data_IF_328203205552
#
_entry.id   IF_328203205552
#
_cell.length_a   1.000
_cell.length_b   1.000
_cell.length_c   1.000
_cell.angle_alpha   90.00
_cell.angle_beta   90.00
_cell.angle_gamma   90.00
#
_symmetry.space_group_name_H-M   'P 1'
#
loop_
_entity.id
_entity.type
_entity.pdbx_description
1 polymer ?
#
# COMPACT_ATOMS: atom_id res chain seq x y z
N UNK A 1 26.18 23.22 -30.80
CA UNK A 1 26.76 24.61 -30.39
C UNK A 1 25.75 25.23 -30.20
N UNK A 2 24.64 25.14 -29.75
CA UNK A 2 24.10 26.18 -29.41
C UNK A 2 22.98 26.06 -27.95
N UNK A 3 23.04 26.66 -27.11
CA UNK A 3 22.73 26.74 -25.86
C UNK A 3 21.38 27.36 -25.50
N UNK A 4 19.98 26.67 -25.04
CA UNK A 4 19.25 26.95 -25.37
C UNK A 4 18.99 27.44 -23.15
N UNK A 5 18.75 28.76 -23.00
CA UNK A 5 18.67 29.11 -21.56
C UNK A 5 16.91 29.13 -21.30
N UNK A 6 17.01 28.28 -20.52
CA UNK A 6 15.41 28.11 -20.17
C UNK A 6 15.79 28.80 -18.61
N UNK A 7 15.49 30.12 -18.84
CA UNK A 7 15.37 30.73 -17.67
C UNK A 7 13.65 30.66 -17.36
N UNK A 8 13.39 30.03 -16.00
CA UNK A 8 12.11 29.96 -15.70
C UNK A 8 11.90 30.74 -15.05
N UNK A 9 10.71 31.59 -15.31
CA UNK A 9 10.25 33.23 -14.58
C UNK A 9 9.77 32.91 -13.38
N UNK A 10 10.68 32.75 -12.05
CA UNK A 10 10.36 32.69 -11.14
C UNK A 10 9.70 34.15 -11.12
N UNK A 11 8.22 33.93 -9.89
CA UNK A 11 7.36 35.18 -10.48
C UNK A 11 7.88 35.94 -8.63
N UNK A 12 8.87 36.53 -8.82
CA UNK A 12 8.66 37.16 -7.42
C UNK A 12 7.92 38.02 -6.92
N UNK A 13 6.87 37.94 -5.97
CA UNK A 13 5.73 38.62 -5.80
C UNK A 13 6.03 40.18 -5.94
N UNK A 14 6.33 40.62 -6.18
CA UNK A 14 6.70 42.33 -6.51
C UNK A 14 5.88 43.05 -4.99
N UNK A 15 6.36 43.76 -4.09
CA UNK A 15 5.09 44.52 -3.29
C UNK A 15 4.30 45.40 -4.10
N UNK A 16 3.05 45.30 -4.09
CA UNK A 16 2.21 46.27 -4.70
C UNK A 16 1.89 47.49 -4.04
N UNK A 17 1.90 47.88 -2.44
CA UNK A 17 1.70 49.06 -1.72
C UNK A 17 2.80 50.04 -1.26
N UNK A 18 2.99 51.23 -1.04
CA UNK A 18 3.74 51.96 -0.56
C UNK A 18 4.09 51.58 0.85
N UNK A 19 3.46 51.40 1.53
CA UNK A 19 3.84 50.78 2.65
C UNK A 19 4.55 49.95 2.77
N UNK A 20 4.22 48.54 2.13
CA UNK A 20 5.06 47.25 2.13
C UNK A 20 6.42 47.83 1.57
N UNK A 21 6.79 48.25 0.26
CA UNK A 21 8.08 48.78 -0.07
C UNK A 21 8.80 49.46 1.43
N UNK A 22 8.11 50.47 2.00
CA UNK A 22 8.72 50.92 2.72
C UNK A 22 9.16 50.40 4.03
N UNK A 23 8.42 49.48 4.33
CA UNK A 23 8.91 48.43 5.17
C UNK A 23 9.72 47.50 5.22
N UNK A 24 10.02 47.33 3.46
CA UNK A 24 11.21 46.45 3.63
C UNK A 24 12.05 47.40 2.63
N UNK A 25 12.16 47.92 2.88
CA UNK A 25 13.70 49.12 2.67
C UNK A 25 13.91 49.28 3.93
N UNK A 26 13.26 49.64 4.85
CA UNK A 26 13.60 49.77 6.58
C UNK A 26 14.59 48.43 7.70
N UNK A 27 13.99 47.20 6.92
CA UNK A 27 14.20 46.11 7.86
C UNK A 27 14.98 45.45 7.23
N UNK A 28 15.55 45.22 5.41
CA UNK A 28 16.61 44.35 5.06
C UNK A 28 15.85 42.79 4.90
N UNK A 29 15.06 42.82 5.44
CA UNK A 29 13.89 41.06 5.84
C UNK A 29 13.50 40.87 4.38
N UNK A 30 12.92 39.70 3.76
CA UNK A 30 12.13 39.13 2.90
C UNK A 30 10.90 39.22 2.97
N UNK A 31 10.05 39.70 2.12
CA UNK A 31 8.42 40.38 1.71
C UNK A 31 7.72 39.16 2.77
N UNK A 32 8.58 37.76 2.80
CA UNK A 32 7.42 36.65 3.43
C UNK A 32 7.54 36.92 4.77
N UNK A 33 8.54 37.54 5.19
CA UNK A 33 8.54 37.58 6.78
C UNK A 33 7.87 39.19 7.23
N UNK A 34 7.81 39.43 6.67
CA UNK A 34 7.06 40.78 7.47
C UNK A 34 5.35 40.23 6.50
N UNK A 35 4.69 39.68 5.57
CA UNK A 35 3.79 39.25 5.52
C UNK A 35 3.19 38.00 7.04
N UNK A 36 3.84 37.64 7.21
CA UNK A 36 3.96 36.39 7.87
C UNK A 36 3.83 37.16 9.30
N UNK A 37 4.54 38.11 9.66
CA UNK A 37 4.18 39.35 11.27
C UNK A 37 2.97 40.06 11.15
N UNK A 38 2.36 40.31 9.88
CA UNK A 38 1.18 40.76 9.41
C UNK A 38 -0.20 39.64 9.89
N UNK A 39 0.15 38.55 9.67
CA UNK A 39 -0.49 37.50 10.04
C UNK A 39 -1.22 37.71 11.68
N UNK A 40 -1.02 38.23 12.58
CA UNK A 40 -1.29 38.69 13.63
C UNK A 40 -1.60 39.91 13.99
N UNK A 41 -1.68 40.78 12.58
CA UNK A 41 -2.14 42.54 12.64
C UNK A 41 -3.38 41.91 13.66
N UNK A 42 -3.82 43.60 14.09
CA UNK A 42 -5.22 44.10 14.69
C UNK A 42 -6.05 43.98 13.75
N UNK A 43 -5.89 44.94 12.38
CA UNK A 43 -6.82 44.46 11.36
C UNK A 43 -7.34 43.35 10.62
N UNK A 44 -8.35 43.25 10.18
CA UNK A 44 -9.01 41.88 9.13
C UNK A 44 -8.75 42.42 7.73
N UNK A 45 -8.18 43.52 7.35
CA UNK A 45 -8.09 43.20 6.11
C UNK A 45 -6.55 43.07 6.18
N UNK A 46 -5.69 43.66 6.77
CA UNK A 46 -4.21 43.28 6.40
C UNK A 46 -3.85 42.05 6.25
N UNK A 47 -4.37 40.70 7.79
CA UNK A 47 -4.22 39.86 8.23
C UNK A 47 -4.88 38.92 6.55
N UNK A 48 -6.10 39.35 6.09
CA UNK A 48 -6.26 39.00 4.76
C UNK A 48 -5.81 38.78 3.71
N UNK A 49 -4.86 40.22 3.14
CA UNK A 49 -3.91 40.38 2.28
C UNK A 49 -2.79 39.52 2.62
N UNK A 50 -1.91 39.75 3.45
CA UNK A 50 -0.74 38.67 4.42
C UNK A 50 -1.40 37.39 3.91
N UNK A 51 -2.52 36.71 3.79
CA UNK A 51 -2.63 35.75 3.81
C UNK A 51 -2.62 35.08 2.41
N UNK A 52 -3.48 36.36 1.71
CA UNK A 52 -3.18 35.85 -0.09
C UNK A 52 -2.11 35.96 -0.60
N UNK A 53 -1.08 36.67 -0.40
CA UNK A 53 0.45 37.16 -0.52
C UNK A 53 1.29 35.86 -0.47
N UNK A 54 0.77 35.51 0.81
CA UNK A 54 1.70 34.44 0.90
C UNK A 54 1.61 32.75 0.83
N UNK A 55 0.20 32.59 0.14
CA UNK A 55 -0.23 31.72 -0.75
C UNK A 55 0.00 32.01 -2.31
N UNK A 56 0.20 33.36 -2.51
CA UNK A 56 0.57 33.42 -4.35
C UNK A 56 2.60 33.37 -4.09
N UNK A 57 2.90 33.61 -3.35
CA UNK A 57 4.63 33.38 -3.20
C UNK A 57 4.93 31.78 -3.33
N UNK A 58 3.70 30.77 -3.21
CA UNK A 58 3.77 29.43 -3.56
C UNK A 58 5.32 28.99 -2.20
N UNK A 59 6.38 28.58 -2.68
CA UNK A 59 7.56 28.10 -2.04
C UNK A 59 8.36 28.63 -1.03
N UNK A 60 8.32 29.99 -1.22
CA UNK A 60 9.49 30.80 -0.52
C UNK A 60 8.42 31.11 0.93
N UNK A 61 7.09 31.00 0.69
CA UNK A 61 6.68 30.99 1.90
C UNK A 61 6.45 29.78 2.81
N UNK A 62 7.08 28.88 2.91
CA UNK A 62 6.37 27.71 3.36
C UNK A 62 7.77 27.51 4.76
N UNK A 63 8.76 28.36 4.83
CA UNK A 63 9.99 28.73 5.67
C UNK A 63 9.54 29.57 6.67
N UNK A 64 9.75 30.56 6.43
CA UNK A 64 9.03 31.65 6.94
C UNK A 64 7.38 31.39 7.95
N UNK A 65 6.12 30.82 7.27
CA UNK A 65 5.44 30.25 8.14
C UNK A 65 5.32 29.25 8.97
N UNK A 66 6.57 28.01 8.61
CA UNK A 66 7.11 27.29 9.59
C UNK A 66 7.46 28.14 10.89
N UNK A 67 8.17 28.52 10.81
CA UNK A 67 9.37 29.42 11.38
C UNK A 67 8.52 30.21 12.55
N UNK A 68 7.29 31.26 12.00
CA UNK A 68 6.66 31.65 12.40
C UNK A 68 5.25 31.03 14.00
N UNK A 69 5.24 30.35 13.16
CA UNK A 69 4.29 29.49 13.80
C UNK A 69 4.58 28.70 14.85
N UNK A 70 6.06 28.06 15.20
CA UNK A 70 6.69 27.63 16.58
C UNK A 70 6.85 28.44 17.48
N UNK A 71 6.69 29.80 17.39
CA UNK A 71 6.42 31.08 18.76
C UNK A 71 5.23 31.87 18.38
N UNK A 72 4.51 31.41 17.52
CA UNK A 72 3.66 32.82 17.09
C UNK A 72 2.33 32.47 17.77
N UNK A 73 0.94 33.21 17.74
CA UNK A 73 -0.06 33.51 18.67
C UNK A 73 -1.17 32.40 17.98
N UNK A 74 -1.94 32.14 18.58
CA UNK A 74 -2.93 31.04 18.18
C UNK A 74 -3.51 31.38 16.40
N UNK A 75 -3.69 32.99 16.49
CA UNK A 75 -4.31 33.32 15.29
C UNK A 75 -3.21 32.84 14.30
N UNK A 76 -1.60 33.10 14.33
CA UNK A 76 -0.22 33.03 13.22
C UNK A 76 -0.44 31.16 13.43
N UNK A 77 -0.72 30.59 14.19
CA UNK A 77 -0.68 29.04 13.80
C UNK A 77 -1.81 29.00 13.15
N UNK A 78 -2.78 29.21 13.18
CA UNK A 78 -4.61 28.84 12.37
C UNK A 78 -4.11 29.32 10.94
N UNK A 79 -3.53 30.51 10.49
CA UNK A 79 -3.48 30.95 9.98
C UNK A 79 -2.65 30.29 8.73
N UNK A 80 -1.66 29.88 9.44
CA UNK A 80 0.24 29.40 8.98
C UNK A 80 -0.73 27.83 8.06
N UNK A 81 -1.37 26.72 9.38
CA UNK A 81 -1.89 26.05 9.14
C UNK A 81 -3.20 25.98 7.26
N UNK A 82 -3.83 27.21 7.58
CA UNK A 82 -4.61 27.29 6.16
C UNK A 82 -4.09 27.73 5.28
N UNK A 83 -2.37 28.64 5.18
CA UNK A 83 -1.62 28.76 4.13
C UNK A 83 -1.43 27.65 3.74
N UNK A 84 -0.71 26.90 4.27
CA UNK A 84 -0.08 25.65 3.79
C UNK A 84 -1.24 24.66 3.73
N UNK A 85 -2.40 24.10 3.65
CA UNK A 85 -3.27 23.49 3.38
C UNK A 85 -3.46 24.09 2.23
N UNK A 86 -3.37 25.50 1.48
CA UNK A 86 -3.85 25.88 0.12
C UNK A 86 -2.69 25.64 -0.65
N UNK A 87 -1.19 25.74 -0.04
CA UNK A 87 -0.28 25.36 -0.77
C UNK A 87 0.03 24.10 -0.93
N UNK A 88 -0.33 23.04 -0.32
CA UNK A 88 -0.79 21.61 -0.52
C UNK A 88 -1.53 20.86 -1.92
N UNK A 89 -2.64 22.33 -1.59
CA UNK A 89 -3.66 22.08 -2.96
C UNK A 89 -3.08 22.36 -4.44
N UNK A 90 -1.69 23.42 -4.10
CA UNK A 90 -1.44 23.94 -5.23
C UNK A 90 -1.61 22.64 -6.47
N UNK A 91 -1.27 23.26 -8.02
CA UNK A 91 -1.11 22.65 -8.84
C UNK A 91 0.41 22.42 -9.80
N UNK A 92 1.69 23.20 -8.78
CA UNK A 92 2.68 23.20 -8.78
C UNK A 92 3.21 22.06 -7.51
N UNK A 93 3.62 21.00 -8.15
CA UNK A 93 4.60 19.54 -7.90
C UNK A 93 5.37 20.16 -6.48
N UNK A 94 6.73 21.25 -6.53
CA UNK A 94 7.08 21.32 -5.72
C UNK A 94 6.40 22.42 -4.97
N UNK A 95 5.46 23.01 -4.75
CA UNK A 95 4.36 23.93 -3.81
C UNK A 95 3.84 23.00 -3.10
N UNK A 96 3.33 21.99 -3.64
CA UNK A 96 2.24 20.75 -3.16
C UNK A 96 3.43 19.86 -1.99
N UNK A 97 4.33 19.09 -2.46
CA UNK A 97 5.16 18.70 -1.97
C UNK A 97 5.59 18.84 -0.30
N UNK A 98 6.03 20.46 -0.69
CA UNK A 98 6.63 21.07 0.35
C UNK A 98 5.47 21.84 1.30
N UNK A 99 4.06 22.09 0.77
CA UNK A 99 3.49 22.47 1.75
C UNK A 99 2.58 21.03 2.63
N UNK A 100 2.81 20.04 1.80
CA UNK A 100 2.10 18.32 2.41
C UNK A 100 3.22 18.36 3.60
N UNK A 101 4.36 17.55 3.21
CA UNK A 101 5.59 17.84 4.48
C UNK A 101 5.53 18.70 5.44
N UNK A 102 5.18 20.10 5.17
CA UNK A 102 5.21 20.92 6.15
C UNK A 102 4.01 20.30 7.03
N UNK A 103 2.81 20.17 6.58
CA UNK A 103 1.80 20.31 7.44
C UNK A 103 2.08 18.69 8.06
N UNK A 104 2.69 17.08 7.43
CA UNK A 104 2.95 16.87 8.15
C UNK A 104 4.17 16.46 9.79
N UNK A 105 4.87 17.70 9.25
CA UNK A 105 5.82 17.49 10.42
C UNK A 105 5.51 18.23 11.44
N UNK A 106 4.30 19.16 11.41
CA UNK A 106 3.48 19.76 12.12
C UNK A 106 2.54 18.67 13.03
N UNK A 107 1.85 17.85 12.10
CA UNK A 107 1.31 16.67 12.89
C UNK A 107 2.32 15.64 13.88
N UNK A 108 3.32 15.18 13.39
CA UNK A 108 3.69 14.29 14.03
C UNK A 108 4.71 14.68 14.68
N UNK A 109 5.07 15.90 15.19
CA UNK A 109 5.86 16.53 16.03
C UNK A 109 5.63 16.32 17.66
N UNK A 110 6.10 15.43 18.48
CA UNK A 110 5.63 15.47 19.89
C UNK A 110 5.76 16.89 20.71
N UNK A 111 6.54 17.60 19.99
CA UNK A 111 6.95 18.63 20.67
C UNK A 111 5.97 19.98 20.56
N UNK A 112 5.04 19.96 19.43
CA UNK A 112 4.10 20.20 19.35
C UNK A 112 2.66 20.83 20.01
N UNK A 113 2.23 21.85 20.38
CA UNK A 113 0.61 21.71 21.27
C UNK A 113 -0.20 21.03 20.46
N UNK A 114 -1.13 20.11 21.51
CA UNK A 114 -1.64 19.36 20.72
C UNK A 114 -2.84 19.80 20.01
N UNK A 115 -3.47 21.14 20.21
CA UNK A 115 -4.55 21.57 19.45
C UNK A 115 -3.49 21.75 17.49
N UNK A 116 -2.19 22.36 17.56
CA UNK A 116 -1.65 22.56 16.61
C UNK A 116 -1.68 21.08 15.67
N UNK A 117 -1.48 19.94 16.45
CA UNK A 117 -0.89 18.84 15.90
C UNK A 117 -2.51 17.93 15.29
N UNK A 118 -3.74 18.71 15.90
CA UNK A 118 -4.95 18.24 15.82
C UNK A 118 -5.58 18.88 14.17
N UNK A 119 -5.26 20.20 14.25
CA UNK A 119 -5.64 21.61 13.37
C UNK A 119 -4.47 20.79 11.89
N UNK A 120 -3.53 20.56 12.18
CA UNK A 120 -2.59 20.09 10.89
C UNK A 120 -3.28 18.59 10.40
N UNK A 121 -3.76 17.73 11.24
CA UNK A 121 -4.13 16.32 10.67
C UNK A 121 -5.55 16.77 10.36
N UNK A 122 -5.96 17.52 10.81
CA UNK A 122 -7.60 17.47 10.57
C UNK A 122 -7.15 18.58 8.42
N UNK A 123 -6.18 19.13 8.53
CA UNK A 123 -5.91 19.64 7.20
C UNK A 123 -5.53 19.01 6.54
N UNK A 124 -4.49 18.07 6.45
CA UNK A 124 -4.06 17.01 6.01
C UNK A 124 -5.36 15.58 5.51
N UNK A 125 -6.13 15.58 5.99
CA UNK A 125 -7.06 14.83 6.08
C UNK A 125 -8.03 15.43 4.94
N UNK A 126 -8.39 16.76 5.21
CA UNK A 126 -9.16 17.72 3.75
C UNK A 126 -8.37 17.75 2.66
N UNK A 127 -6.67 18.00 2.79
CA UNK A 127 -6.24 17.81 1.41
C UNK A 127 -5.94 16.66 0.67
N UNK A 128 -5.89 15.76 1.23
CA UNK A 128 -5.93 14.42 0.93
C UNK A 128 -7.64 13.66 0.43
N UNK A 129 -8.76 14.48 1.03
CA UNK A 129 -9.45 14.21 0.45
C UNK A 129 -10.05 14.96 -1.03
N UNK A 130 -9.94 15.83 -0.85
CA UNK A 130 -9.96 16.81 -2.53
C UNK A 130 -9.22 16.15 -3.28
N UNK A 131 -8.12 15.83 -3.23
CA UNK A 131 -6.82 14.81 -3.93
C UNK A 131 -7.58 13.34 -4.64
N UNK A 132 -8.05 12.95 -3.37
CA UNK A 132 -8.62 11.52 -3.76
C UNK A 132 -9.52 10.93 -4.92
N UNK A 133 -10.25 11.66 -5.48
CA UNK A 133 -11.23 11.61 -6.71
C UNK A 133 -9.88 11.79 -7.57
N UNK A 134 -9.25 12.38 -7.88
CA UNK A 134 -8.36 12.59 -9.43
C UNK A 134 -7.05 12.10 -9.30
N UNK A 135 -6.57 11.29 -8.10
CA UNK A 135 -5.72 10.27 -7.85
C UNK A 135 -5.99 9.31 -7.98
N UNK A 136 -7.33 8.63 -7.76
CA UNK A 136 -8.25 7.46 -8.00
C UNK A 136 -8.55 7.57 -9.97
N UNK A 137 -8.88 8.35 -10.29
CA UNK A 137 -9.12 8.80 -11.42
C UNK A 137 -7.95 9.05 -12.54
N UNK A 138 -6.43 8.83 -12.06
CA UNK A 138 -5.28 8.96 -12.17
C UNK A 138 -4.63 7.69 -12.19
N UNK A 139 -4.97 6.57 -11.33
CA UNK A 139 -4.95 5.36 -10.99
C UNK A 139 -5.62 4.41 -12.04
N UNK A 140 -7.18 4.76 -11.86
CA UNK A 140 -7.89 4.01 -13.08
C UNK A 140 -7.22 4.55 -14.71
N UNK A 141 -6.71 5.51 -14.95
CA UNK A 141 -6.32 6.01 -16.17
C UNK A 141 -4.86 5.03 -16.46
N UNK A 142 -3.93 4.65 -15.68
CA UNK A 142 -2.71 4.32 -15.92
C UNK A 142 -2.98 2.93 -15.59
N UNK A 143 -4.29 2.41 -15.58
CA UNK A 143 -4.58 1.13 -16.03
C UNK A 143 -4.89 0.30 -14.22
N UNK A 144 -4.68 1.13 -13.10
CA UNK A 144 -5.61 0.13 -12.09
C UNK A 144 -6.66 -0.36 -12.24
N UNK A 145 -7.15 -1.10 -11.57
CA UNK A 145 -8.90 -1.68 -11.00
C UNK A 145 -8.83 -1.17 -9.90
N UNK A 146 -9.87 -0.29 -9.44
CA UNK A 146 -9.99 0.38 -8.35
C UNK A 146 -11.77 -0.76 -7.86
N UNK A 147 -12.12 -0.58 -6.65
CA UNK A 147 -13.13 -0.59 -6.53
C UNK A 147 -13.48 -2.81 -6.58
N UNK A 148 -12.14 -3.22 -6.95
CA UNK A 148 -11.87 -4.32 -7.71
C UNK A 148 -12.75 -5.41 -6.21
N UNK A 149 -13.15 -5.14 -5.18
CA UNK A 149 -13.91 -5.99 -4.21
C UNK A 149 -14.82 -7.19 -4.57
N UNK A 150 -15.45 -6.96 -5.54
CA UNK A 150 -16.39 -7.60 -6.21
C UNK A 150 -15.79 -8.67 -7.61
N UNK A 151 -14.96 -8.00 -8.39
CA UNK A 151 -14.26 -9.54 -8.59
C UNK A 151 -12.69 -9.77 -8.44
N UNK A 152 -12.13 -9.35 -6.93
CA UNK A 152 -11.23 -10.57 -6.04
C UNK A 152 -12.46 -11.46 -5.28
N UNK A 153 -13.40 -12.27 -6.10
CA UNK A 153 -13.70 -13.53 -5.72
C UNK A 153 -13.29 -14.81 -5.99
N UNK A 154 -11.91 -14.72 -5.54
CA UNK A 154 -11.15 -16.07 -4.70
C UNK A 154 -11.49 -15.69 -3.61
N UNK A 155 -11.13 -16.73 -3.20
CA UNK A 155 -11.23 -17.36 -1.29
C UNK A 155 -10.93 -16.46 -0.53
N UNK A 156 -10.83 -15.66 -0.73
CA UNK A 156 -10.75 -14.06 0.34
C UNK A 156 -11.71 -13.68 0.47
N UNK A 157 -12.30 -14.37 2.34
CA UNK A 157 -13.37 -13.97 3.18
C UNK A 157 -13.22 -12.04 3.20
N UNK A 158 -14.39 -11.70 3.21
CA UNK A 158 -14.30 -9.95 3.00
C UNK A 158 -13.89 -9.85 4.09
N UNK A 159 -12.74 -9.17 4.24
CA UNK A 159 -12.46 -8.44 6.15
C UNK A 159 -13.75 -7.72 6.61
N UNK A 160 -14.45 -8.11 7.19
CA UNK A 160 -15.62 -7.34 8.12
C UNK A 160 -14.97 -6.47 9.03
N UNK A 161 -14.50 -5.48 8.43
CA UNK A 161 -13.74 -4.20 9.40
C UNK A 161 -14.78 -3.38 9.97
N UNK A 162 -15.54 -3.88 11.27
CA UNK A 162 -16.76 -3.15 12.03
C UNK A 162 -17.39 -2.43 10.83
N UNK A 163 -18.28 -2.84 11.34
CA UNK A 163 -20.24 -2.23 10.85
C UNK A 163 -20.16 -0.93 10.18
N UNK A 164 -20.06 -1.66 8.61
CA UNK A 164 -20.35 -0.01 8.13
C UNK A 164 -19.69 0.57 6.50
N UNK A 165 -18.80 -0.22 6.21
CA UNK A 165 -18.10 0.10 5.07
C UNK A 165 -16.96 -0.70 4.39
N UNK A 166 -17.25 -1.76 3.64
CA UNK A 166 -16.78 -2.39 3.23
C UNK A 166 -15.70 -1.07 2.02
N UNK A 167 -14.47 -1.09 2.88
CA UNK A 167 -13.66 -0.08 2.44
C UNK A 167 -12.72 -0.79 0.91
N UNK A 168 -12.50 -0.17 -0.02
CA UNK A 168 -12.36 -0.55 -1.57
C UNK A 168 -10.97 -1.08 -1.36
N UNK A 169 -10.76 -1.53 -2.47
CA UNK A 169 -9.58 -2.54 -2.93
C UNK A 169 -9.43 -1.54 -4.13
N UNK A 170 -7.67 -1.78 -4.41
CA UNK A 170 -6.91 -1.31 -5.61
C UNK A 170 -5.96 -3.17 -6.06
N UNK A 171 -6.42 -2.87 -7.34
CA UNK A 171 -5.61 -4.60 -8.05
C UNK A 171 -5.02 -3.45 -9.27
N UNK A 172 -3.37 -3.52 -9.10
CA UNK A 172 -2.37 -3.13 -9.91
C UNK A 172 -1.89 -4.44 -10.31
N UNK A 173 -2.03 -4.75 -11.64
CA UNK A 173 -1.33 -5.82 -12.22
C UNK A 173 -0.64 -5.58 -14.08
N UNK A 174 -0.93 -6.85 -14.64
CA UNK A 174 0.06 -6.89 -15.66
C UNK A 174 -0.75 -5.79 -16.79
N UNK A 175 -1.86 -4.61 -16.98
CA UNK A 175 -2.68 -3.57 -17.65
C UNK A 175 -2.17 -2.36 -17.16
N UNK A 176 -1.13 -2.44 -16.10
CA UNK A 176 -0.70 -0.86 -15.44
C UNK A 176 0.52 -0.62 -16.71
N UNK A 177 0.03 0.68 -17.13
CA UNK A 177 0.93 1.23 -17.92
C UNK A 177 2.05 2.44 -16.97
N UNK A 178 1.77 2.68 -16.07
CA UNK A 178 2.03 3.98 -15.35
C UNK A 178 3.51 3.52 -14.83
N UNK A 179 4.42 4.08 -14.13
CA UNK A 179 5.50 4.08 -13.69
C UNK A 179 5.37 4.70 -12.21
N UNK A 180 6.64 4.27 -11.75
CA UNK A 180 7.00 4.64 -10.13
C UNK A 180 6.41 5.89 -9.48
N UNK A 181 6.28 7.15 -10.83
CA UNK A 181 5.82 8.33 -10.53
C UNK A 181 4.44 8.57 -10.61
N UNK A 182 3.75 7.76 -11.44
CA UNK A 182 2.22 7.61 -11.29
C UNK A 182 1.65 7.21 -9.81
N UNK A 183 2.37 6.11 -9.24
CA UNK A 183 2.26 5.27 -7.89
C UNK A 183 2.43 6.48 -6.78
N UNK A 184 2.64 7.92 -6.83
CA UNK A 184 2.47 8.94 -5.78
C UNK A 184 1.35 9.46 -5.61
N UNK A 185 0.24 9.15 -6.28
CA UNK A 185 -1.09 9.01 -5.87
C UNK A 185 -1.90 8.37 -5.08
N UNK A 186 -1.04 7.34 -4.59
CA UNK A 186 -1.63 6.54 -3.81
C UNK A 186 -1.57 6.76 -2.29
N UNK A 187 -0.40 7.91 -1.78
CA UNK A 187 -0.30 8.87 -0.41
C UNK A 187 -1.93 10.00 -0.70
N UNK A 188 -2.69 9.69 -1.58
CA UNK A 188 -3.80 10.41 -1.30
C UNK A 188 -5.63 9.63 -1.64
N UNK A 189 -4.64 8.68 -1.35
CA UNK A 189 -5.35 7.14 -0.75
C UNK A 189 -6.55 6.45 0.51
N UNK A 190 -7.23 7.34 0.73
CA UNK A 190 -7.45 7.23 2.52
C UNK A 190 -8.72 6.77 2.96
N UNK A 191 -9.36 5.86 1.69
CA UNK A 191 -10.65 4.47 1.73
C UNK A 191 -10.40 3.69 1.53
N UNK A 192 -8.83 3.30 0.61
CA UNK A 192 -8.30 1.78 0.72
C UNK A 192 -7.52 1.36 1.87
N UNK A 193 -8.41 0.11 2.31
CA UNK A 193 -7.34 -0.56 2.76
C UNK A 193 -6.95 -2.04 2.57
N UNK A 194 -7.34 -2.64 1.03
CA UNK A 194 -6.60 -3.43 0.09
C UNK A 194 -5.71 -3.39 -0.89
N UNK A 195 -4.45 -3.58 -0.90
CA UNK A 195 -3.59 -3.36 -2.48
C UNK A 195 -3.39 -4.12 -2.49
N UNK A 196 -3.32 -5.09 -3.94
CA UNK A 196 -2.96 -6.24 -4.59
C UNK A 196 -2.00 -5.26 -5.82
N UNK A 197 -0.87 -6.06 -5.35
CA UNK A 197 0.27 -6.14 -6.78
C UNK A 197 0.41 -7.04 -7.46
N UNK A 198 0.03 -7.24 -8.76
CA UNK A 198 1.01 -8.82 -9.47
C UNK A 198 1.83 -8.47 -10.55
N UNK A 199 2.84 -9.09 -10.72
CA UNK A 199 3.52 -9.23 -12.04
C UNK A 199 4.76 -8.73 -11.54
N UNK A 200 6.01 -9.59 -12.26
CA UNK A 200 7.31 -8.85 -12.25
C UNK A 200 7.77 -7.65 -12.36
N UNK A 201 6.69 -6.28 -13.08
CA UNK A 201 6.97 -5.41 -13.28
C UNK A 201 6.82 -4.64 -11.88
N UNK A 202 6.25 -5.15 -10.79
CA UNK A 202 6.23 -4.57 -9.40
C UNK A 202 7.76 -4.45 -8.49
N UNK A 203 8.10 -4.03 -8.25
CA UNK A 203 10.13 -3.57 -7.91
C UNK A 203 10.00 -3.17 -6.69
N UNK A 204 10.66 -3.27 -5.85
CA UNK A 204 11.25 -2.66 -4.66
C UNK A 204 10.68 -0.87 -4.62
N UNK A 205 10.93 -0.40 -5.75
CA UNK A 205 10.79 1.26 -5.90
C UNK A 205 9.48 1.18 -5.78
N UNK A 206 8.41 0.75 -5.94
CA UNK A 206 6.58 0.97 -5.54
C UNK A 206 6.56 0.96 -4.06
N UNK A 207 7.27 0.05 -3.44
CA UNK A 207 6.67 -0.19 -1.87
C UNK A 207 7.36 1.61 -0.96
N UNK A 208 8.01 2.52 -1.79
CA UNK A 208 8.08 3.57 -1.23
C UNK A 208 6.54 4.39 -1.08
N UNK A 209 5.72 4.35 -2.39
CA UNK A 209 4.47 4.93 -2.31
C UNK A 209 3.55 4.54 -1.42
N UNK A 210 3.71 2.96 -1.83
CA UNK A 210 3.07 1.90 -1.02
C UNK A 210 2.80 1.75 0.52
N UNK A 211 4.06 2.04 1.24
CA UNK A 211 4.13 2.95 2.30
C UNK A 211 3.75 4.00 3.11
N UNK A 212 3.69 4.72 1.90
CA UNK A 212 2.86 6.06 2.32
C UNK A 212 1.34 6.66 2.49
N UNK A 213 0.60 5.13 1.80
CA UNK A 213 -0.88 5.13 2.12
C UNK A 213 -1.16 5.00 3.67
N UNK A 214 -2.14 6.05 3.72
CA UNK A 214 -2.49 6.33 5.27
C UNK A 214 -3.45 5.35 5.90
N UNK A 215 -4.22 4.35 5.42
CA UNK A 215 -5.31 3.59 5.53
C UNK A 215 -4.59 2.10 5.26
N UNK A 216 -3.63 1.80 4.63
CA UNK A 216 -3.35 0.47 3.75
C UNK A 216 -3.53 -0.34 4.97
N UNK A 217 -4.23 -1.58 5.12
CA UNK A 217 -4.53 -2.70 5.92
C UNK A 217 -3.96 -3.75 5.85
N UNK A 218 -4.52 -4.41 4.80
CA UNK A 218 -3.60 -5.28 3.97
C UNK A 218 -2.97 -4.83 2.71
N UNK A 219 -1.85 -5.92 2.33
CA UNK A 219 -1.05 -5.21 1.07
C UNK A 219 -0.74 -7.22 0.52
N UNK A 220 -0.91 -7.44 -0.98
CA UNK A 220 -0.57 -8.87 -1.80
C UNK A 220 0.29 -8.57 -2.94
N UNK A 221 1.47 -9.25 -2.25
CA UNK A 221 2.42 -9.59 -3.30
C UNK A 221 2.30 -10.71 -3.95
N UNK A 222 2.27 -10.56 -5.53
CA UNK A 222 2.00 -11.72 -6.12
C UNK A 222 2.48 -11.42 -7.50
N UNK A 223 3.98 -13.00 -7.82
CA UNK A 223 4.60 -12.58 -8.61
C UNK A 223 4.93 -11.55 -8.97
N UNK A 224 5.86 -10.86 -8.04
CA UNK A 224 6.86 -9.47 -8.29
C UNK A 224 7.93 -9.78 -8.24
N UNK A 225 8.54 -9.03 -8.69
CA UNK A 225 10.42 -8.84 -8.53
C UNK A 225 10.76 -7.77 -6.59
N UNK A 226 9.65 -7.25 -5.88
CA UNK A 226 10.03 -7.27 -4.42
C UNK A 226 10.59 -8.48 -3.98
N UNK A 227 11.70 -7.84 -3.55
CA UNK A 227 12.75 -8.73 -2.76
C UNK A 227 12.63 -7.94 -1.41
N UNK A 228 13.76 -8.77 -0.24
CA UNK A 228 14.08 -7.82 0.90
C UNK A 228 14.20 -6.68 1.39
N UNK A 229 14.91 -5.94 0.31
CA UNK A 229 15.57 -4.37 0.36
C UNK A 229 13.66 -3.54 -0.10
N UNK A 230 12.87 -4.11 -0.70
CA UNK A 230 11.56 -3.45 -1.14
C UNK A 230 10.58 -3.78 0.31
N UNK A 231 10.57 -5.19 1.34
CA UNK A 231 9.96 -5.26 1.97
C UNK A 231 10.58 -4.39 3.41
N UNK A 232 12.05 -3.89 3.39
CA UNK A 232 12.19 -3.20 4.59
C UNK A 232 11.48 -1.76 4.59
N UNK A 233 10.77 -0.86 3.04
CA UNK A 233 10.15 -0.02 3.29
C UNK A 233 8.85 0.13 3.80
N UNK A 234 8.52 -0.81 3.70
CA UNK A 234 7.61 -1.30 4.76
C UNK A 234 7.00 -1.00 5.88
N UNK A 235 7.89 -0.80 7.14
CA UNK A 235 8.47 -0.32 8.30
C UNK A 235 7.39 0.94 8.61
N UNK A 236 7.49 2.00 7.72
CA UNK A 236 6.72 3.24 7.16
C UNK A 236 5.25 3.01 7.25
N UNK A 237 4.91 1.44 7.05
CA UNK A 237 3.44 1.72 6.65
C UNK A 237 2.93 1.05 7.99
N UNK A 238 2.41 2.23 8.68
CA UNK A 238 1.78 2.11 10.20
C UNK A 238 0.52 1.28 10.39
N UNK A 239 -0.42 1.20 9.00
CA UNK A 239 -1.73 0.51 9.51
C UNK A 239 -1.76 -0.47 9.22
N UNK A 240 -0.20 -1.04 8.32
CA UNK A 240 -0.56 -2.61 7.86
C UNK A 240 -0.44 -3.62 8.90
N UNK A 241 -1.31 -4.33 8.63
CA UNK A 241 -2.02 -5.25 9.72
C UNK A 241 -1.82 -6.63 9.09
N UNK A 242 -2.15 -6.86 7.45
CA UNK A 242 -1.71 -7.91 6.76
C UNK A 242 -0.80 -7.91 5.76
N UNK A 243 -0.03 -9.28 5.66
CA UNK A 243 0.90 -8.75 4.48
C UNK A 243 1.08 -10.68 3.83
N UNK A 244 0.76 -10.10 2.59
CA UNK A 244 0.96 -12.09 1.75
C UNK A 244 1.42 -11.36 0.83
N UNK A 245 2.97 -12.48 0.84
CA UNK A 245 3.53 -12.76 -0.38
C UNK A 245 3.89 -13.62 -0.99
N UNK A 246 3.51 -13.94 -2.45
CA UNK A 246 3.22 -14.95 -3.11
C UNK A 246 4.46 -15.31 -4.39
N UNK A 247 5.45 -15.92 -4.70
CA UNK A 247 6.04 -16.61 -5.89
C UNK A 247 7.14 -15.03 -6.48
N UNK A 248 7.34 -14.35 -4.65
CA UNK A 248 8.10 -13.37 -4.84
C UNK A 248 9.59 -13.49 -4.05
N UNK A 249 10.98 -13.28 -4.70
CA UNK A 249 12.12 -13.34 -3.90
C UNK A 249 12.52 -12.83 -2.85
N UNK A 250 11.43 -13.18 -1.95
CA UNK A 250 11.63 -12.62 -0.38
C UNK A 250 12.17 -14.10 0.46
N UNK A 251 13.14 -13.94 1.44
CA UNK A 251 14.02 -14.84 1.87
C UNK A 251 14.03 -14.17 3.64
N UNK A 252 14.36 -14.99 4.28
CA UNK A 252 14.86 -15.31 5.56
C UNK A 252 15.12 -13.37 6.15
N UNK A 253 15.87 -13.28 5.22
CA UNK A 253 16.38 -11.80 5.73
C UNK A 253 14.93 -10.57 5.96
N UNK A 254 13.86 -11.10 5.67
CA UNK A 254 12.97 -10.19 6.24
C UNK A 254 12.29 -10.40 7.83
N UNK A 255 12.82 -11.42 8.45
CA UNK A 255 12.22 -11.95 9.49
C UNK A 255 12.69 -10.64 10.45
N UNK A 256 13.87 -9.94 10.64
CA UNK A 256 14.48 -8.73 11.16
C UNK A 256 13.73 -7.68 10.90
N UNK A 257 13.06 -7.48 9.69
CA UNK A 257 12.00 -6.37 9.39
C UNK A 257 10.89 -6.56 10.01
N UNK A 258 10.17 -7.69 9.47
CA UNK A 258 8.41 -7.96 10.02
C UNK A 258 8.94 -7.99 11.28
N UNK A 259 9.57 -8.41 11.88
CA UNK A 259 9.47 -8.46 13.22
C UNK A 259 9.77 -7.14 14.35
N UNK A 260 10.08 -5.79 13.52
CA UNK A 260 9.62 -4.73 14.00
C UNK A 260 8.24 -4.50 13.71
N UNK A 261 7.81 -4.71 13.32
CA UNK A 261 6.17 -4.49 12.93
C UNK A 261 4.93 -5.12 13.60
N UNK A 262 4.66 -4.32 14.99
CA UNK A 262 4.14 -4.68 16.26
C UNK A 262 2.40 -5.04 15.61
N UNK A 263 2.33 -4.32 14.39
CA UNK A 263 1.23 -3.99 14.12
C UNK A 263 0.37 -5.00 13.31
N UNK A 264 1.03 -6.11 12.50
CA UNK A 264 0.99 -6.82 11.94
C UNK A 264 0.52 -8.13 12.37
N UNK A 265 -1.01 -8.45 12.59
CA UNK A 265 -1.72 -9.66 12.85
C UNK A 265 -1.88 -10.43 12.13
N UNK A 266 -1.24 -10.78 10.47
CA UNK A 266 -1.19 -11.84 9.66
C UNK A 266 0.04 -11.55 8.67
N UNK A 267 0.85 -12.39 8.63
CA UNK A 267 1.82 -12.48 7.46
C UNK A 267 1.95 -14.04 6.83
N UNK A 268 1.77 -13.82 5.41
CA UNK A 268 1.79 -15.32 4.77
C UNK A 268 2.88 -15.12 3.84
N UNK A 269 3.55 -16.67 3.99
CA UNK A 269 4.76 -16.63 2.88
C UNK A 269 3.71 -17.80 1.79
N UNK A 270 3.97 -17.81 0.36
CA UNK A 270 3.79 -19.14 -0.19
C UNK A 270 4.70 -18.94 -1.78
N UNK A 271 5.83 -19.45 -1.57
CA UNK A 271 6.07 -19.78 -2.62
C UNK A 271 7.67 -18.77 -2.67
N UNK A 272 7.89 -18.35 -1.71
CA UNK A 272 8.83 -17.50 -0.71
C UNK A 272 10.28 -18.02 -1.23
N UNK A 273 11.22 -17.97 -0.82
CA UNK A 273 12.63 -18.10 -0.12
C UNK A 273 12.56 -17.92 0.88
N UNK A 274 11.50 -17.83 1.37
CA UNK A 274 11.91 -18.22 2.97
C UNK A 274 11.66 -19.55 3.33
N UNK A 275 12.23 -19.73 4.55
CA UNK A 275 12.50 -21.16 5.28
C UNK A 275 11.62 -21.33 6.16
N UNK A 276 10.86 -22.71 6.44
CA UNK A 276 10.41 -23.47 7.50
C UNK A 276 11.19 -22.22 8.95
N UNK A 277 12.41 -22.38 9.02
CA UNK A 277 12.64 -22.08 10.21
C UNK A 277 12.70 -20.27 10.19
N UNK A 278 12.60 -19.82 8.90
CA UNK A 278 12.49 -18.11 8.88
C UNK A 278 10.98 -17.61 9.72
N UNK A 279 10.33 -18.65 8.76
CA UNK A 279 8.54 -18.69 9.69
C UNK A 279 8.69 -18.83 10.97
N UNK A 280 9.17 -19.89 11.33
CA UNK A 280 9.17 -20.00 12.89
C UNK A 280 10.09 -19.02 13.75
N UNK A 281 10.85 -18.23 13.16
CA UNK A 281 11.65 -17.20 13.91
C UNK A 281 10.71 -16.12 13.73
N UNK A 282 10.09 -16.22 12.86
CA UNK A 282 8.57 -14.58 13.11
C UNK A 282 7.51 -14.95 13.61
N UNK A 283 7.38 -16.01 14.21
CA UNK A 283 6.33 -16.46 15.02
C UNK A 283 6.60 -16.23 16.10
N UNK A 284 7.55 -16.53 16.79
CA UNK A 284 8.67 -16.11 17.57
C UNK A 284 8.72 -14.45 17.97
N UNK A 285 8.97 -13.73 17.04
CA UNK A 285 8.70 -12.54 17.65
C UNK A 285 7.37 -11.72 17.08
N UNK A 286 6.79 -12.24 16.70
CA UNK A 286 5.11 -11.87 16.58
C UNK A 286 4.35 -13.11 16.73
N UNK A 287 4.54 -12.70 18.56
CA UNK A 287 3.73 -14.03 19.13
C UNK A 287 2.14 -13.67 19.08
N UNK A 288 1.36 -12.92 18.83
CA UNK A 288 0.21 -11.94 19.10
C UNK A 288 -0.34 -12.39 17.14
N UNK A 289 0.87 -12.79 16.11
CA UNK A 289 0.10 -12.61 15.00
C UNK A 289 0.54 -14.14 14.40
N UNK A 290 -0.64 -14.65 13.37
CA UNK A 290 -0.81 -15.75 12.70
C UNK A 290 0.27 -15.64 11.54
N UNK A 291 1.31 -16.43 11.36
CA UNK A 291 2.16 -16.61 10.33
C UNK A 291 1.81 -17.66 9.72
N UNK A 292 1.42 -17.79 8.31
CA UNK A 292 1.09 -18.92 7.57
C UNK A 292 2.66 -18.69 6.57
N UNK A 293 3.19 -20.05 6.58
CA UNK A 293 3.92 -20.43 5.37
C UNK A 293 3.50 -21.68 4.50
N UNK A 294 3.94 -22.22 3.35
CA UNK A 294 3.66 -22.95 2.07
C UNK A 294 4.80 -22.38 1.11
N UNK A 295 5.23 -23.66 0.74
CA UNK A 295 6.45 -23.66 -0.13
C UNK A 295 5.54 -23.39 -1.58
N UNK A 296 4.89 -23.00 -1.81
CA UNK A 296 3.91 -22.58 -3.25
C UNK A 296 3.72 -23.43 -4.19
N UNK A 297 3.83 -24.97 -3.90
CA UNK A 297 2.92 -26.31 -4.71
C UNK A 297 1.63 -25.95 -4.77
N UNK A 298 0.86 -26.03 -5.68
CA UNK A 298 -0.18 -25.59 -6.74
C UNK A 298 -0.89 -26.70 -7.51
N UNK A 299 -1.78 -27.76 -6.86
CA UNK A 299 -2.58 -28.82 -8.05
C UNK A 299 -3.54 -28.41 -8.32
N UNK A 300 -4.65 -27.38 -8.48
CA UNK A 300 -5.89 -26.86 -8.73
C UNK A 300 -6.90 -27.94 -9.26
N UNK A 301 -6.88 -28.34 -7.52
CA UNK A 301 -8.32 -28.98 -7.42
C UNK A 301 -9.42 -28.72 -6.27
N UNK A 302 -10.17 -28.96 -6.31
CA UNK A 302 -11.65 -27.96 -5.14
C UNK A 302 -12.48 -29.51 -4.72
N UNK A 303 -13.41 -28.69 -3.79
CA UNK A 303 -14.39 -29.78 -3.38
C UNK A 303 -15.65 -29.34 -4.21
N UNK A 304 -16.10 -30.26 -4.24
CA UNK A 304 -17.87 -30.23 -4.60
C UNK A 304 -18.64 -29.06 -3.95
N UNK A 305 -19.39 -28.66 -4.81
CA UNK A 305 -20.27 -27.42 -4.15
C UNK A 305 -21.61 -28.76 -3.62
N UNK A 306 -21.62 -28.44 -2.36
CA UNK A 306 -23.04 -29.16 -1.81
C UNK A 306 -22.58 -29.73 -0.45
N UNK A 307 -23.33 -31.06 -0.37
CA UNK A 307 -23.40 -31.76 0.91
C UNK A 307 -22.61 -33.05 0.81
N UNK A 308 -22.15 -33.08 -0.39
CA UNK A 308 -20.98 -34.67 -1.01
C UNK A 308 -19.99 -34.40 0.20
N UNK A 309 -20.18 -35.69 1.10
CA UNK A 309 -19.01 -35.60 2.26
C UNK A 309 -18.18 -36.25 1.42
N UNK A 310 -16.82 -35.82 1.62
CA UNK A 310 -15.87 -37.10 1.33
C UNK A 310 -15.94 -38.56 1.75
N UNK A 311 -15.69 -39.45 1.26
CA UNK A 311 -16.14 -40.79 1.46
C UNK A 311 -15.20 -41.32 3.21
N UNK A 312 -14.60 -40.67 3.44
CA UNK A 312 -14.31 -41.32 4.96
C UNK A 312 -12.54 -41.87 4.31
N UNK A 313 -11.95 -42.43 3.19
CA UNK A 313 -10.97 -42.83 2.55
C UNK A 313 -10.66 -42.16 1.17
N UNK A 314 -10.37 -40.92 1.95
CA UNK A 314 -9.82 -39.61 0.62
C UNK A 314 -10.40 -38.80 0.16
N UNK A 315 -10.17 -37.83 -0.56
CA UNK A 315 -10.61 -36.65 -1.10
C UNK A 315 -11.02 -37.05 -1.95
N UNK A 316 -12.85 -36.89 -2.34
CA UNK A 316 -13.16 -36.59 -3.86
C UNK A 316 -13.43 -35.00 -4.48
N UNK A 317 -12.60 -35.21 -6.09
CA UNK A 317 -12.54 -33.92 -6.01
C UNK A 317 -13.85 -33.39 -6.71
N UNK A 318 -13.80 -32.31 -6.61
CA UNK A 318 -15.30 -31.94 -7.13
C UNK A 318 -14.84 -31.13 -8.38
N UNK A 319 -14.22 -30.05 -8.68
CA UNK A 319 -13.79 -29.69 -9.87
C UNK A 319 -12.25 -29.71 -9.77
N UNK A 320 -11.69 -29.60 -11.28
CA UNK A 320 -10.69 -29.01 -11.72
C UNK A 320 -10.53 -28.37 -12.50
N UNK A 321 -8.72 -26.99 -12.09
CA UNK A 321 -9.35 -25.66 -12.43
C UNK A 321 -8.47 -25.85 -13.62
N UNK A 322 -9.10 -25.04 -14.91
CA UNK A 322 -8.79 -24.91 -16.03
C UNK A 322 -7.36 -24.36 -16.15
N UNK A 323 -6.34 -25.07 -17.30
CA UNK A 323 -4.56 -24.94 -17.10
C UNK A 323 -3.80 -25.18 -15.89
N UNK A 324 -4.37 -26.27 -14.81
CA UNK A 324 -3.53 -26.51 -13.68
C UNK A 324 -2.83 -27.55 -13.91
N UNK A 325 -2.11 -27.82 -12.57
CA UNK A 325 -1.31 -28.84 -12.98
C UNK A 325 -2.26 -30.44 -12.72
N UNK A 326 -3.40 -30.29 -12.14
CA UNK A 326 -4.13 -31.53 -12.24
C UNK A 326 -4.75 -31.97 -13.59
N UNK A 327 -5.18 -30.80 -14.15
CA UNK A 327 -5.63 -31.08 -15.43
C UNK A 327 -4.92 -31.32 -16.56
N UNK A 328 -3.43 -30.65 -16.34
CA UNK A 328 -2.58 -30.73 -17.56
C UNK A 328 -1.95 -32.50 -17.06
N UNK A 329 -2.32 -33.15 -16.15
CA UNK A 329 -1.66 -34.82 -15.45
C UNK A 329 -3.18 -34.82 -16.41
N UNK A 330 -3.91 -34.85 -16.84
CA UNK A 330 -5.11 -35.98 -16.68
C UNK A 330 -6.15 -36.03 -15.51
N UNK A 331 -5.75 -35.74 -14.72
CA UNK A 331 -6.61 -35.53 -13.06
C UNK A 331 -8.06 -35.42 -13.04
N UNK A 332 -9.33 -35.99 -13.31
CA UNK A 332 -10.46 -34.77 -13.18
C UNK A 332 -11.75 -35.22 -12.16
N UNK A 333 -12.71 -34.41 -12.75
CA UNK A 333 -13.61 -34.65 -11.43
C UNK A 333 -14.10 -35.59 -11.42
N UNK A 334 -14.10 -36.42 -9.85
CA UNK A 334 -15.05 -37.26 -9.67
C UNK A 334 -14.06 -38.73 -9.17
N UNK A 335 -12.64 -38.10 -9.45
CA UNK A 335 -11.53 -38.69 -9.24
C UNK A 335 -11.35 -38.92 -7.35
N UNK A 336 -10.48 -39.56 -6.59
CA UNK A 336 -10.40 -39.99 -5.69
C UNK A 336 -9.21 -39.85 -5.09
N UNK A 337 -8.60 -38.62 -4.36
CA UNK A 337 -7.20 -39.08 -4.03
C UNK A 337 -7.22 -39.60 -2.79
N UNK A 338 -6.33 -40.86 -2.59
CA UNK A 338 -6.17 -41.52 -1.81
C UNK A 338 -4.66 -41.35 -0.77
N UNK A 339 -3.51 -40.88 -1.89
CA UNK A 339 -2.08 -40.71 -1.71
C UNK A 339 -1.38 -39.43 -1.97
N UNK A 340 -0.84 -38.68 -1.45
CA UNK A 340 0.07 -38.36 -2.07
C UNK A 340 1.57 -38.05 -1.68
N UNK A 341 2.02 -38.41 -2.63
CA UNK A 341 3.94 -39.04 -1.90
C UNK A 341 3.96 -40.39 -1.05
N UNK A 342 2.94 -41.10 -1.01
CA UNK A 342 2.58 -42.22 -0.37
C UNK A 342 1.86 -41.76 0.93
N UNK A 343 1.95 -40.53 1.32
CA UNK A 343 1.73 -39.90 2.49
C UNK A 343 -0.28 -39.83 2.41
N UNK A 344 -1.13 -40.48 3.43
CA UNK A 344 -2.16 -40.87 3.43
C UNK A 344 -3.49 -39.21 2.87
N UNK A 345 -4.05 -39.11 2.23
CA UNK A 345 -4.93 -37.79 2.40
C UNK A 345 -6.46 -38.73 2.69
N UNK A 346 -6.63 -37.89 3.44
CA UNK A 346 -8.04 -38.39 4.55
C UNK A 346 -9.23 -37.07 3.92
N UNK A 347 -9.00 -36.34 3.67
CA UNK A 347 -9.52 -34.88 3.60
C UNK A 347 -9.03 -34.29 2.49
N UNK A 348 -9.60 -32.72 2.05
CA UNK A 348 -9.33 -31.54 1.69
C UNK A 348 -8.34 -30.90 2.24
N UNK A 349 -8.29 -30.70 3.69
CA UNK A 349 -7.47 -30.04 4.24
C UNK A 349 -6.01 -31.11 4.51
N UNK A 350 -5.94 -31.83 4.61
CA UNK A 350 -4.96 -32.68 4.51
C UNK A 350 -4.29 -32.54 3.50
N UNK A 351 -5.29 -33.00 2.16
CA UNK A 351 -4.82 -32.54 1.08
C UNK A 351 -3.65 -31.62 0.74
N UNK A 352 -4.56 -30.39 1.50
CA UNK A 352 -3.80 -28.87 1.17
C UNK A 352 -2.24 -28.82 1.71
N UNK A 353 -2.42 -29.71 3.23
CA UNK A 353 -1.50 -29.09 3.89
C UNK A 353 -0.07 -30.25 3.44
N UNK A 354 -0.43 -31.11 2.95
CA UNK A 354 0.97 -32.16 1.98
C UNK A 354 1.35 -31.23 0.69
N UNK A 355 -0.04 -31.17 0.02
CA UNK A 355 0.16 -29.79 -1.30
C UNK A 355 1.84 -28.67 -0.77
N UNK A 356 1.18 -27.73 0.24
CA UNK A 356 1.90 -26.98 1.23
C UNK A 356 3.13 -27.28 1.42
N UNK A 357 3.71 -28.25 1.95
CA UNK A 357 5.19 -28.63 1.88
C UNK A 357 5.93 -29.17 0.42
N UNK A 358 5.51 -29.01 -0.73
CA UNK A 358 5.96 -28.62 -1.70
C UNK A 358 6.12 -27.68 -2.39
N UNK A 359 7.36 -27.21 -3.46
CA UNK A 359 7.17 -26.09 -4.35
C UNK A 359 6.86 -26.34 -5.49
N UNK A 360 6.39 -25.21 -6.25
CA UNK A 360 6.11 -25.64 -7.79
C UNK A 360 6.97 -25.64 -8.34
N UNK A 361 6.79 -26.41 -9.23
CA UNK A 361 7.92 -27.27 -10.05
C UNK A 361 7.91 -28.93 -9.95
N UNK A 362 7.64 -29.20 -8.55
CA UNK A 362 8.17 -30.67 -8.24
C UNK A 362 7.15 -31.81 -8.69
N UNK A 363 7.92 -32.31 -8.94
CA UNK A 363 6.62 -33.78 -9.52
C UNK A 363 6.40 -34.71 -8.25
N UNK A 364 5.30 -34.58 -7.96
CA UNK A 364 4.87 -35.40 -6.66
C UNK A 364 3.83 -36.57 -7.11
N UNK A 365 3.40 -37.93 -6.92
CA UNK A 365 3.14 -38.78 -7.04
C UNK A 365 1.67 -39.01 -6.25
N UNK A 366 0.63 -39.01 -7.10
CA UNK A 366 -1.01 -39.13 -6.75
C UNK A 366 -1.66 -40.59 -6.81
N UNK A 367 -1.68 -41.14 -5.99
CA UNK A 367 -2.71 -42.05 -5.79
C UNK A 367 -4.01 -42.20 -5.93
N UNK A 368 -4.79 -42.33 -6.77
CA UNK A 368 -6.36 -42.33 -7.14
C UNK A 368 -7.26 -43.95 -7.19
N UNK A 369 -8.84 -43.09 -7.03
CA UNK A 369 -9.23 -43.86 -7.39
C UNK A 369 -10.05 -43.36 -8.63
N UNK A 370 -10.32 -43.80 -9.89
CA UNK A 370 -11.62 -43.52 -10.74
C UNK A 370 -12.15 -44.70 -11.38
N UNK A 371 -13.73 -44.74 -11.13
CA UNK A 371 -14.29 -45.84 -11.20
C UNK A 371 -14.07 -46.16 -10.14
N UNK A 372 -13.94 -47.01 -9.49
CA UNK A 372 -13.19 -47.69 -8.22
C UNK A 372 -12.06 -48.56 -8.77
N UNK A 373 -11.15 -48.38 -10.00
CA UNK A 373 -10.03 -48.67 -10.55
C UNK A 373 -8.65 -47.70 -9.95
N UNK A 374 -7.98 -48.18 -9.27
CA UNK A 374 -6.34 -47.66 -8.99
C UNK A 374 -5.71 -47.16 -9.96
N UNK A 375 -5.03 -45.92 -9.75
CA UNK A 375 -4.53 -45.34 -11.03
C UNK A 375 -3.48 -44.77 -10.19
N UNK A 376 -2.31 -44.18 -10.55
CA UNK A 376 -1.25 -43.39 -10.03
C UNK A 376 -0.57 -42.75 -11.33
N UNK A 377 -0.82 -41.42 -10.84
CA UNK A 377 -0.38 -40.01 -11.71
C UNK A 377 0.69 -39.22 -11.05
N UNK A 378 1.38 -39.20 -11.75
CA UNK A 378 2.68 -38.26 -11.54
C UNK A 378 2.40 -36.71 -12.19
N UNK A 379 2.25 -35.77 -11.46
CA UNK A 379 1.89 -34.61 -11.17
C UNK A 379 3.12 -33.75 -10.99
N UNK A 380 3.27 -32.78 -11.92
CA UNK A 380 4.23 -31.45 -11.53
C UNK A 380 3.09 -30.53 -11.44
N UNK A 381 4.02 -29.55 -9.48
CA UNK A 381 2.83 -29.03 -9.28
C UNK A 381 3.19 -27.59 -9.70
N UNK A 382 1.91 -26.79 -10.26
CA UNK A 382 2.00 -25.53 -10.46
C UNK A 382 2.53 -24.93 -9.80
N UNK A 383 2.31 -22.91 -9.97
CA UNK A 383 2.05 -21.96 -9.20
C UNK A 383 0.62 -21.84 -9.19
N UNK A 384 0.12 -20.96 -8.21
CA UNK A 384 -1.58 -20.42 -7.85
C UNK A 384 -1.16 -18.86 -8.73
N UNK A 385 -2.39 -18.94 -10.54
CA UNK A 385 -2.25 -17.76 -10.79
C UNK A 385 -3.59 -16.97 -10.71
N UNK A 386 -4.53 -17.14 -9.88
CA UNK A 386 -5.28 -16.67 -9.51
C UNK A 386 -5.49 -16.87 -7.73
#
# INVERSE_FOLDING_TARGET
MIWISVVGNVATGEPETSADRAALEESGESPQVVWVQQLDSGGFLDRKEATERLIESGLSAIQPICTAMASGSREVVSRGIFILRQLALSKEAAVEIAGLTALEDLASAQKNPASSVRSATRALNQVFRVRQEGALEHLKGAGATVDAMETINGPFQAVIIGQGNLGGGILIDGKWKGGPEDLRQLRYIVDCYHLRLVGPQVSNDWLDAVAQMPSLRQLELHQTSVDDEGISKLLDAHALQRLMIRYSPVSDRVVDVLGQMDQLGRVEFEGTDVTPEGAQNLRERLANSHIDFRRGGFLGVGKAGGLLQDPGTGFRIGHVQPGSAAEKAGIRTGDIILKFNGEKVTNFDALRELIGKNKAGEAVDLNLLRNDEPLVVTVELGKRTR
#
